data_IF_373293129731
#
_entry.id   IF_373293129731
#
_cell.length_a   1.000
_cell.length_b   1.000
_cell.length_c   1.000
_cell.angle_alpha   90.00
_cell.angle_beta   90.00
_cell.angle_gamma   90.00
#
_symmetry.space_group_name_H-M   'P 1'
#
loop_
_entity.id
_entity.type
_entity.pdbx_description
1 polymer ?
#
# COMPACT_ATOMS: atom_id res chain seq x y z
N UNK A 1 -9.94 9.43 -7.66
CA UNK A 1 -8.97 10.27 -8.65
C UNK A 1 -8.54 9.64 -9.80
N UNK A 2 -7.98 8.26 -10.16
CA UNK A 2 -7.56 7.76 -11.62
C UNK A 2 -7.60 6.74 -12.12
N UNK A 3 -7.81 6.47 -13.15
CA UNK A 3 -8.21 5.12 -13.30
C UNK A 3 -7.21 3.85 -13.39
N UNK A 4 -8.09 2.79 -12.89
CA UNK A 4 -6.80 1.60 -12.68
C UNK A 4 -7.86 0.13 -12.98
N UNK A 5 -7.01 -0.70 -14.12
CA UNK A 5 -7.80 -2.08 -14.32
C UNK A 5 -7.52 -2.83 -13.74
N UNK A 6 -5.99 -2.78 -12.95
CA UNK A 6 -5.67 -4.20 -12.22
C UNK A 6 -6.94 -3.69 -10.34
N UNK A 7 -6.85 -2.76 -9.99
CA UNK A 7 -7.65 -2.42 -8.48
C UNK A 7 -9.03 -2.49 -8.88
N UNK A 8 -9.54 -1.41 -9.96
CA UNK A 8 -11.16 -1.22 -10.59
C UNK A 8 -11.76 -2.72 -10.48
N UNK A 9 -10.60 -3.69 -11.55
CA UNK A 9 -11.75 -4.79 -12.41
C UNK A 9 -11.13 -6.25 -10.99
N UNK A 10 -10.16 -6.47 -10.71
CA UNK A 10 -9.63 -7.44 -10.26
C UNK A 10 -10.24 -7.86 -8.60
N UNK A 11 -10.00 -6.77 -7.92
CA UNK A 11 -9.92 -6.84 -6.13
C UNK A 11 -11.36 -6.14 -6.15
N UNK A 12 -12.00 -5.16 -6.61
CA UNK A 12 -13.21 -4.60 -6.08
C UNK A 12 -14.45 -5.35 -6.90
N UNK A 13 -14.39 -5.71 -8.46
CA UNK A 13 -15.53 -6.14 -9.16
C UNK A 13 -16.22 -7.33 -8.37
N UNK A 14 -14.40 -8.18 -8.77
CA UNK A 14 -14.43 -10.08 -8.66
C UNK A 14 -14.57 -10.38 -7.18
N UNK A 15 -13.80 -9.48 -6.45
CA UNK A 15 -13.34 -10.35 -5.09
C UNK A 15 -14.92 -9.97 -4.33
N UNK A 16 -15.48 -8.82 -4.01
CA UNK A 16 -16.34 -8.60 -3.17
C UNK A 16 -17.65 -9.49 -4.32
N UNK A 17 -18.06 -9.12 -5.47
CA UNK A 17 -18.91 -10.33 -5.72
C UNK A 17 -18.95 -11.64 -5.76
N UNK A 18 -17.58 -12.33 -5.78
CA UNK A 18 -17.68 -13.70 -5.77
C UNK A 18 -17.75 -13.99 -4.10
N UNK A 19 -17.84 -13.10 -3.12
CA UNK A 19 -18.15 -13.14 -1.74
C UNK A 19 -19.79 -13.18 -1.65
N UNK A 20 -20.49 -12.57 -2.30
CA UNK A 20 -21.83 -12.13 -2.54
C UNK A 20 -22.30 -11.14 -2.20
N UNK A 21 -20.98 -9.89 -2.34
CA UNK A 21 -21.56 -8.64 -2.06
C UNK A 21 -22.12 -7.90 -3.37
N UNK A 22 -22.47 -7.10 -3.26
CA UNK A 22 -22.61 -5.38 -4.44
C UNK A 22 -21.77 -4.46 -4.27
N UNK A 23 -21.29 -4.52 -5.55
CA UNK A 23 -20.25 -3.26 -5.32
C UNK A 23 -20.85 -2.41 -5.78
N UNK A 24 -20.64 -1.18 -5.33
CA UNK A 24 -21.39 0.13 -6.02
C UNK A 24 -19.94 1.20 -6.13
N UNK A 25 -19.82 1.56 -7.80
CA UNK A 25 -18.32 2.16 -8.26
C UNK A 25 -18.75 3.17 -8.06
N UNK A 26 -18.06 4.74 -7.34
CA UNK A 26 -18.28 5.45 -6.79
C UNK A 26 -17.41 6.50 -7.79
N UNK A 27 -17.06 6.98 -9.03
CA UNK A 27 -15.92 7.93 -9.23
C UNK A 27 -16.06 9.44 -8.89
N UNK A 28 -14.96 10.62 -8.73
CA UNK A 28 -14.40 11.19 -8.65
C UNK A 28 -15.88 12.58 -8.86
N UNK A 29 -16.15 11.99 -10.20
CA UNK A 29 -17.50 12.97 -10.88
C UNK A 29 -18.75 12.39 -9.99
N UNK A 30 -18.99 11.50 -9.47
CA UNK A 30 -20.18 11.13 -8.60
C UNK A 30 -20.03 11.46 -7.62
N UNK A 31 -18.53 11.54 -6.69
CA UNK A 31 -18.67 12.00 -5.24
C UNK A 31 -18.05 12.82 -5.11
N UNK A 32 -18.39 14.00 -5.16
CA UNK A 32 -17.04 15.50 -5.23
C UNK A 32 -17.20 15.40 -3.71
N UNK A 33 -15.98 14.82 -3.65
CA UNK A 33 -15.38 14.51 -1.89
C UNK A 33 -14.50 15.89 -2.01
N UNK A 34 -14.45 16.78 -0.60
CA UNK A 34 -13.56 17.74 -0.31
C UNK A 34 -14.31 18.99 -1.12
N UNK A 35 -14.66 19.00 -2.19
CA UNK A 35 -15.37 20.19 -3.04
C UNK A 35 -16.41 20.65 -2.67
N UNK A 36 -17.83 19.96 -3.07
CA UNK A 36 -18.42 20.65 -2.57
C UNK A 36 -19.53 19.98 -1.33
N UNK A 37 -18.83 18.60 -0.90
CA UNK A 37 -19.66 18.17 0.12
C UNK A 37 -17.89 18.28 1.08
N UNK A 38 -18.19 17.84 2.69
CA UNK A 38 -17.35 17.58 3.59
C UNK A 38 -16.51 15.84 3.53
N UNK A 39 -15.73 15.85 3.64
CA UNK A 39 -15.13 14.66 3.88
C UNK A 39 -16.20 13.81 5.00
N UNK A 40 -16.29 14.20 6.24
CA UNK A 40 -17.15 14.27 7.34
C UNK A 40 -18.71 13.68 6.80
N UNK A 41 -19.19 14.52 5.91
CA UNK A 41 -20.56 14.47 6.15
C UNK A 41 -20.96 13.25 4.87
N UNK A 42 -19.90 13.34 3.94
CA UNK A 42 -18.94 12.14 3.18
C UNK A 42 -19.47 10.43 3.61
N UNK A 43 -18.50 10.37 5.34
CA UNK A 43 -18.13 9.56 5.49
C UNK A 43 -19.27 9.49 6.27
N UNK A 44 -20.29 10.09 6.43
CA UNK A 44 -21.19 9.64 7.52
C UNK A 44 -22.78 8.91 6.79
N UNK A 45 -22.47 9.34 5.71
CA UNK A 45 -23.72 9.26 4.46
C UNK A 45 -23.23 8.10 3.81
N UNK A 46 -22.18 7.68 3.29
CA UNK A 46 -21.44 6.38 3.32
C UNK A 46 -22.06 5.11 4.17
N UNK A 47 -21.35 5.27 5.52
CA UNK A 47 -21.67 4.55 6.67
C UNK A 47 -23.11 4.26 6.50
N UNK A 48 -24.20 4.89 6.39
CA UNK A 48 -25.57 4.71 6.36
C UNK A 48 -26.23 3.88 5.27
N UNK A 49 -25.13 3.45 4.54
CA UNK A 49 -25.44 3.54 2.83
C UNK A 49 -24.84 1.87 2.45
N UNK A 50 -23.79 1.42 3.43
CA UNK A 50 -22.41 0.57 2.64
C UNK A 50 -22.00 -0.13 4.00
N UNK A 51 -21.35 -1.36 3.91
CA UNK A 51 -21.11 -2.23 4.96
C UNK A 51 -19.32 -1.89 5.28
N UNK A 52 -18.57 -1.45 3.95
CA UNK A 52 -17.02 -1.42 3.82
C UNK A 52 -17.14 -0.58 2.31
N UNK A 53 -16.01 0.44 3.19
CA UNK A 53 -15.99 1.49 2.12
C UNK A 53 -14.26 1.31 1.64
N UNK A 54 -14.01 0.99 0.34
CA UNK A 54 -12.56 1.10 -0.32
C UNK A 54 -12.52 2.56 -0.75
N UNK A 55 -11.92 3.10 -0.46
CA UNK A 55 -11.16 4.98 -1.12
C UNK A 55 -9.87 4.27 -1.60
N UNK A 56 -10.31 5.11 -2.40
CA UNK A 56 -8.51 5.57 -3.61
C UNK A 56 -8.67 6.77 -3.80
N UNK A 57 -7.43 7.44 -2.87
CA UNK A 57 -7.35 9.23 -2.51
C UNK A 57 -6.27 9.33 -3.21
N UNK A 58 -5.85 10.88 -3.17
CA UNK A 58 -4.88 10.90 -3.49
C UNK A 58 -3.83 11.42 -2.08
N UNK A 59 -4.25 12.44 -1.37
CA UNK A 59 -3.92 12.83 -0.24
C UNK A 59 -4.54 11.86 0.71
N UNK A 60 -2.87 10.68 2.22
CA UNK A 60 -3.64 10.02 3.01
C UNK A 60 -4.13 10.64 4.19
N UNK A 61 -4.41 12.41 4.17
CA UNK A 61 -5.09 12.76 5.53
C UNK A 61 -6.23 12.79 5.08
N UNK A 62 -6.77 12.89 3.33
CA UNK A 62 -8.20 12.34 3.68
C UNK A 62 -8.64 10.91 3.75
N UNK A 63 -8.12 9.63 4.05
CA UNK A 63 -8.44 8.74 4.35
C UNK A 63 -8.34 8.62 6.02
N UNK A 64 -8.05 9.20 6.26
CA UNK A 64 -7.44 9.60 7.99
C UNK A 64 -8.96 9.94 8.73
N UNK A 65 -9.35 11.02 8.21
CA UNK A 65 -10.65 12.15 7.92
C UNK A 65 -12.04 10.87 7.42
N UNK A 66 -11.68 10.22 6.68
CA UNK A 66 -12.69 9.29 6.48
C UNK A 66 -13.03 8.15 7.90
N UNK A 67 -11.97 7.70 7.80
CA UNK A 67 -12.04 6.91 9.10
C UNK A 67 -12.64 6.95 10.72
N UNK A 68 -11.92 8.68 10.81
CA UNK A 68 -12.11 8.81 12.12
C UNK A 68 -13.63 9.00 12.07
N UNK A 69 -14.30 9.51 10.91
CA UNK A 69 -15.97 9.73 10.96
C UNK A 69 -16.86 9.22 10.46
N UNK A 70 -16.37 7.56 9.77
CA UNK A 70 -17.02 6.69 9.87
C UNK A 70 -16.82 5.71 10.71
N UNK A 71 -18.09 5.21 10.47
CA UNK A 71 -18.53 4.21 11.43
C UNK A 71 -18.51 2.60 10.67
N UNK A 72 -17.69 2.85 9.56
CA UNK A 72 -17.78 1.40 8.94
C UNK A 72 -15.99 1.44 8.62
N UNK A 73 -16.14 -0.06 8.05
CA UNK A 73 -14.09 0.11 8.19
C UNK A 73 -13.93 0.61 6.53
N UNK A 74 -12.89 1.55 6.81
CA UNK A 74 -12.45 2.14 5.80
C UNK A 74 -11.17 1.20 5.30
N UNK A 75 -10.86 1.34 3.96
CA UNK A 75 -9.88 0.62 3.28
C UNK A 75 -9.44 0.94 2.27
N UNK A 76 -7.99 1.47 2.34
CA UNK A 76 -6.65 2.33 1.69
C UNK A 76 -6.70 0.99 0.65
N UNK A 77 -7.43 1.90 -0.88
CA UNK A 77 -7.06 0.98 -1.96
C UNK A 77 -5.49 1.76 -2.58
N UNK A 78 -5.55 2.76 -2.20
CA UNK A 78 -4.50 3.67 -2.78
C UNK A 78 -4.16 4.90 -2.38
N UNK A 79 -3.14 5.40 -1.59
CA UNK A 79 -2.58 7.31 -0.90
C UNK A 79 -1.39 7.16 -2.08
N UNK A 80 -0.92 8.36 -2.05
CA UNK A 80 0.40 9.08 -2.05
C UNK A 80 1.60 8.32 -1.32
N UNK A 81 1.34 8.45 0.15
CA UNK A 81 1.86 7.51 0.76
C UNK A 81 1.96 5.84 0.78
N UNK A 82 0.47 5.22 0.69
CA UNK A 82 0.78 3.73 0.91
C UNK A 82 -0.26 3.43 -0.43
N UNK A 83 0.03 1.64 -1.06
CA UNK A 83 -0.37 0.99 -1.37
C UNK A 83 -0.47 -0.36 -0.97
N UNK A 84 -1.40 -0.51 0.07
CA UNK A 84 -1.14 -2.02 1.48
C UNK A 84 -1.53 -3.19 0.02
N UNK A 85 -2.56 -2.84 -0.39
CA UNK A 85 -3.64 -3.79 -0.71
C UNK A 85 -2.29 -4.83 -2.29
N UNK A 86 -1.69 -3.71 -2.70
CA UNK A 86 -1.18 -4.39 -4.02
C UNK A 86 0.39 -5.42 -3.30
N UNK A 87 0.77 -4.91 -2.12
CA UNK A 87 1.78 -5.49 -1.45
C UNK A 87 1.54 -6.56 -0.42
N UNK A 88 0.27 -6.81 -0.55
CA UNK A 88 -0.49 -8.46 0.49
C UNK A 88 -0.77 -9.51 -1.14
N UNK A 89 -0.72 -8.86 -1.95
CA UNK A 89 -1.08 -10.05 -2.81
C UNK A 89 0.74 -10.30 -3.58
N UNK A 90 1.45 -9.29 -3.12
CA UNK A 90 2.99 -9.55 -3.77
C UNK A 90 3.41 -10.84 -2.77
N UNK A 91 3.18 -10.04 -1.00
CA UNK A 91 3.80 -11.66 -0.21
C UNK A 91 2.81 -12.97 -0.30
N UNK A 92 1.43 -12.93 -0.71
CA UNK A 92 1.05 -13.73 -0.95
C UNK A 92 1.44 -14.93 -1.95
N UNK A 93 1.97 -14.22 -3.19
CA UNK A 93 2.61 -14.48 -3.98
C UNK A 93 4.06 -15.60 -3.73
N UNK A 94 4.35 -14.86 -2.39
CA UNK A 94 5.94 -15.00 -2.12
C UNK A 94 5.64 -16.37 -0.77
N UNK A 95 4.51 -16.20 -0.21
CA UNK A 95 4.07 -17.62 0.67
C UNK A 95 4.13 -18.51 0.13
N UNK A 96 3.11 -18.39 -1.45
CA UNK A 96 2.60 -19.63 -2.52
C UNK A 96 3.89 -20.28 -3.01
N UNK A 97 4.86 -19.50 -3.75
CA UNK A 97 6.12 -19.99 -4.09
C UNK A 97 6.81 -20.47 -2.73
N UNK A 98 7.19 -20.07 -1.49
CA UNK A 98 8.28 -20.52 -0.58
C UNK A 98 7.71 -21.22 0.44
N UNK A 99 6.41 -21.14 0.46
CA UNK A 99 5.23 -22.01 1.71
C UNK A 99 5.82 -20.94 3.11
N UNK A 100 6.41 -20.35 3.18
CA UNK A 100 6.84 -19.47 4.60
C UNK A 100 7.55 -17.82 4.06
N UNK A 101 7.17 -17.27 4.78
CA UNK A 101 7.63 -15.91 4.53
C UNK A 101 8.58 -15.53 5.55
N UNK A 102 8.91 -16.16 6.92
CA UNK A 102 9.81 -15.57 8.19
C UNK A 102 11.04 -16.20 7.74
N UNK A 103 11.92 -15.10 7.73
CA UNK A 103 13.30 -15.52 7.55
C UNK A 103 13.79 -14.99 5.56
N UNK A 104 12.94 -15.04 4.98
CA UNK A 104 12.78 -14.67 3.67
C UNK A 104 13.74 -13.04 3.55
N UNK A 105 14.51 -13.32 2.55
CA UNK A 105 15.10 -11.39 2.10
C UNK A 105 14.75 -11.46 0.62
N UNK A 106 13.98 -10.51 0.95
CA UNK A 106 12.95 -9.51 -0.03
C UNK A 106 14.80 -8.15 -0.41
N UNK A 107 14.51 -7.91 -2.16
CA UNK A 107 15.31 -6.75 -2.43
C UNK A 107 14.41 -5.80 -3.05
N UNK A 108 14.13 -4.95 -2.58
CA UNK A 108 13.30 -3.45 -3.68
C UNK A 108 14.77 -2.92 -4.41
N UNK A 109 14.68 -2.95 -5.77
CA UNK A 109 15.79 -1.99 -6.40
C UNK A 109 15.03 -1.09 -7.47
N UNK A 110 14.95 0.28 -6.63
CA UNK A 110 13.85 1.32 -7.52
C UNK A 110 13.78 2.79 -6.83
N UNK A 111 12.19 3.78 -6.83
CA UNK A 111 12.16 4.70 -6.23
C UNK A 111 11.89 4.41 -5.13
N UNK A 112 12.12 5.89 -3.99
CA UNK A 112 11.60 5.52 -2.78
C UNK A 112 9.79 5.64 -2.62
N UNK A 113 9.08 5.28 -3.65
CA UNK A 113 7.83 5.37 -3.88
C UNK A 113 7.06 4.64 -3.03
N UNK A 114 5.94 5.10 -2.63
CA UNK A 114 4.64 4.19 -2.21
C UNK A 114 4.61 2.94 -1.60
N UNK A 115 4.73 2.49 -2.88
CA UNK A 115 5.04 0.60 -2.83
C UNK A 115 5.51 0.43 -2.10
N UNK A 116 7.18 1.04 -2.61
CA UNK A 116 8.39 0.61 -0.82
C UNK A 116 7.84 1.05 0.33
N UNK A 117 7.12 2.04 0.54
CA UNK A 117 6.68 2.22 1.84
C UNK A 117 5.91 1.01 2.61
N UNK A 118 4.78 0.80 1.75
CA UNK A 118 4.10 -0.27 2.31
C UNK A 118 5.11 -1.37 2.01
N UNK A 119 6.03 -1.76 1.25
CA UNK A 119 6.94 -3.39 1.35
C UNK A 119 7.49 -3.21 2.63
N UNK A 120 8.10 -1.70 3.30
CA UNK A 120 8.74 -1.52 4.23
C UNK A 120 8.33 -1.83 5.88
N UNK A 121 6.43 -1.45 5.59
CA UNK A 121 6.05 -2.21 6.49
C UNK A 121 5.50 -2.99 6.68
N UNK A 122 5.09 -3.84 5.61
CA UNK A 122 4.39 -5.04 5.73
C UNK A 122 5.74 -6.02 5.86
N UNK A 123 6.22 -6.22 5.38
CA UNK A 123 8.23 -6.92 5.38
C UNK A 123 8.49 -7.40 6.92
N UNK A 124 8.35 -6.63 7.54
CA UNK A 124 8.90 -6.27 9.04
C UNK A 124 7.95 -7.71 9.83
N UNK A 125 6.34 -7.33 9.63
CA UNK A 125 5.31 -7.86 10.30
C UNK A 125 4.95 -9.06 9.87
N UNK A 126 5.61 -9.63 8.21
CA UNK A 126 5.86 -10.69 8.11
C UNK A 126 7.18 -11.59 7.97
N UNK A 127 7.67 -11.39 9.48
CA UNK A 127 8.99 -11.98 9.12
C UNK A 127 10.65 -11.87 8.30
N UNK A 128 10.02 -10.81 7.43
CA UNK A 128 10.99 -10.72 5.98
C UNK A 128 11.98 -9.63 5.94
N UNK A 129 12.94 -9.99 5.74
CA UNK A 129 14.41 -9.18 5.67
C UNK A 129 14.23 -8.39 4.43
N UNK A 130 14.30 -7.16 4.64
CA UNK A 130 14.11 -6.19 3.40
C UNK A 130 15.58 -5.62 3.46
N UNK A 131 16.11 -5.21 1.96
CA UNK A 131 16.64 -4.65 1.66
C UNK A 131 16.60 -3.62 0.48
N UNK A 132 16.74 -2.75 0.40
CA UNK A 132 16.71 -1.29 -0.55
C UNK A 132 18.01 -0.53 -1.17
N UNK A 133 17.36 -0.56 -2.75
CA UNK A 133 18.66 0.05 -3.43
C UNK A 133 17.94 1.12 -4.03
N UNK A 134 18.33 2.43 -3.68
CA UNK A 134 17.83 4.13 -4.07
C UNK A 134 18.31 4.38 -4.30
N UNK A 135 18.63 5.82 -5.72
CA UNK A 135 19.47 6.15 -6.02
C UNK A 135 19.16 7.89 -4.89
N UNK A 136 20.45 8.29 -4.91
CA UNK A 136 20.67 9.21 -4.40
C UNK A 136 19.41 10.36 -4.65
N UNK A 137 18.99 10.80 -3.44
CA UNK A 137 17.92 11.93 -3.66
C UNK A 137 16.34 11.74 -3.69
N UNK A 138 16.33 10.18 -4.15
CA UNK A 138 15.06 8.94 -4.05
C UNK A 138 14.57 8.40 -3.40
N UNK A 139 15.21 8.52 -2.07
CA UNK A 139 15.18 7.67 -0.50
C UNK A 139 13.44 7.63 -0.47
N UNK A 140 13.00 6.74 0.76
CA UNK A 140 11.80 6.68 0.92
C UNK A 140 11.74 7.72 1.99
N UNK A 141 10.80 8.08 2.06
CA UNK A 141 10.75 8.93 3.45
C UNK A 141 10.85 8.90 4.74
N UNK A 142 11.36 9.74 5.13
CA UNK A 142 11.67 9.83 6.43
C UNK A 142 11.10 9.08 7.71
N UNK A 143 10.28 9.70 8.14
CA UNK A 143 8.57 9.15 8.79
C UNK A 143 8.29 7.65 8.42
N UNK A 144 8.11 7.27 7.51
CA UNK A 144 7.77 5.62 7.09
C UNK A 144 9.40 4.67 7.44
N UNK A 145 10.69 5.22 7.08
CA UNK A 145 11.70 4.60 7.48
C UNK A 145 12.09 5.16 9.06
N UNK A 146 11.45 5.55 9.82
CA UNK A 146 11.76 5.46 11.36
C UNK A 146 11.03 4.46 11.74
N UNK A 147 9.81 4.36 10.87
CA UNK A 147 8.86 3.15 11.18
C UNK A 147 9.33 2.20 10.89
N UNK A 148 9.82 1.93 9.95
CA UNK A 148 10.04 0.78 9.57
C UNK A 148 11.35 0.16 10.04
N UNK A 149 12.20 0.83 10.54
CA UNK A 149 13.27 0.46 11.65
C UNK A 149 12.74 0.03 12.87
N UNK A 150 12.04 0.56 13.35
CA UNK A 150 11.31 -0.02 14.37
C UNK A 150 10.29 -0.99 14.65
N UNK A 151 9.52 -1.25 13.32
CA UNK A 151 9.22 -2.66 13.56
C UNK A 151 10.19 -3.86 13.26
N UNK A 152 10.96 -3.15 12.80
CA UNK A 152 12.41 -4.06 11.98
C UNK A 152 12.43 -4.83 13.41
N UNK A 153 12.84 -3.55 14.60
CA UNK A 153 13.51 -4.22 15.54
C UNK A 153 12.33 -5.07 16.45
N UNK A 154 12.17 -4.63 16.52
CA UNK A 154 10.04 -4.98 17.07
C UNK A 154 9.96 -6.71 16.48
N UNK A 155 10.28 -6.94 15.54
CA UNK A 155 10.19 -8.25 14.93
C UNK A 155 11.43 -8.72 14.32
N UNK A 156 12.00 -8.60 14.76
CA UNK A 156 13.18 -9.34 14.78
C UNK A 156 14.29 -9.71 13.28
N UNK A 157 13.58 -8.25 12.22
CA UNK A 157 13.90 -9.08 10.69
C UNK A 157 14.87 -7.87 10.50
N UNK A 158 16.01 -7.82 9.51
CA UNK A 158 16.86 -6.92 9.22
C UNK A 158 16.34 -5.68 7.87
N UNK A 159 16.21 -4.48 7.93
CA UNK A 159 16.43 -3.74 7.34
C UNK A 159 17.36 -2.88 6.70
N UNK A 160 17.89 -2.96 5.39
CA UNK A 160 18.90 -2.36 4.87
C UNK A 160 19.06 -1.55 3.95
N UNK A 161 19.19 -0.35 4.06
CA UNK A 161 19.31 1.12 2.85
C UNK A 161 20.47 1.11 2.26
N UNK A 162 20.64 0.92 1.23
CA UNK A 162 21.84 1.48 0.22
C UNK A 162 21.55 2.36 -1.23
N UNK A 163 22.83 2.40 -1.60
CA UNK A 163 22.34 3.14 -3.13
C UNK A 163 23.08 2.23 -3.90
N UNK A 164 23.71 1.14 -3.55
CA UNK A 164 23.85 0.12 -4.46
C UNK A 164 22.92 -1.04 -4.82
N UNK A 165 23.19 -1.41 -6.07
CA UNK A 165 21.59 -2.38 -6.44
C UNK A 165 22.47 -3.52 -6.20
N UNK A 166 23.68 -3.69 -6.53
CA UNK A 166 24.50 -5.17 -6.19
C UNK A 166 24.19 -5.65 -4.81
N UNK A 167 24.62 -4.44 -4.12
CA UNK A 167 24.64 -4.70 -2.44
C UNK A 167 23.39 -5.12 -1.88
N UNK A 168 22.32 -4.58 -2.51
CA UNK A 168 21.34 -4.93 -2.40
C UNK A 168 20.61 -6.30 -2.96
N UNK A 169 21.14 -6.45 -3.45
CA UNK A 169 20.34 -7.60 -4.54
C UNK A 169 21.67 -8.92 -4.02
N UNK A 170 22.55 -9.04 -3.17
CA UNK A 170 22.92 -9.92 -2.81
C UNK A 170 22.48 -10.94 -1.79
N UNK A 171 22.49 -12.20 -2.58
CA UNK A 171 22.05 -12.95 -1.31
C UNK A 171 20.45 -13.03 -1.07
N UNK A 172 19.79 -12.18 -2.15
CA UNK A 172 18.41 -12.13 -1.40
C UNK A 172 17.73 -13.19 -2.86
N UNK A 173 16.40 -13.54 -2.00
CA UNK A 173 15.70 -14.71 -2.37
C UNK A 173 14.52 -13.92 -3.27
N UNK A 174 14.41 -13.12 -3.32
CA UNK A 174 13.37 -12.16 -4.50
C UNK A 174 14.26 -10.93 -4.76
N UNK A 175 13.42 -9.97 -6.28
CA UNK A 175 14.13 -9.18 -6.55
C UNK A 175 12.97 -8.33 -6.87
N UNK A 176 12.35 -7.27 -6.53
CA UNK A 176 11.43 -6.32 -6.75
C UNK A 176 11.97 -5.13 -7.01
N UNK A 177 10.94 -4.82 -8.57
CA UNK A 177 11.22 -2.69 -8.80
C UNK A 177 9.29 -2.36 -9.16
N UNK A 178 9.37 -1.30 -9.03
CA UNK A 178 8.88 -0.43 -9.79
C UNK A 178 9.27 0.38 -11.10
N UNK A 179 8.45 0.72 -11.52
CA UNK A 179 8.27 2.23 -12.08
C UNK A 179 9.13 3.63 -11.56
N UNK A 180 10.16 3.77 -12.66
CA UNK A 180 11.04 5.18 -11.95
C UNK A 180 10.35 6.50 -12.30
N UNK A 181 9.71 6.23 -12.71
CA UNK A 181 8.47 7.55 -13.38
C UNK A 181 6.82 7.40 -13.07
N UNK A 182 6.97 7.76 -11.56
CA UNK A 182 5.65 7.28 -10.78
C UNK A 182 4.27 8.46 -11.41
N UNK A 183 3.09 7.83 -11.45
CA UNK A 183 1.82 8.54 -11.84
C UNK A 183 1.65 9.38 -10.98
N UNK A 184 2.71 10.96 -11.79
CA UNK A 184 2.02 12.17 -10.70
C UNK A 184 3.21 13.14 -10.33
N UNK A 185 4.50 12.57 -10.29
CA UNK A 185 5.52 13.11 -10.53
C UNK A 185 5.85 13.58 -12.28
#
# INVERSE_FOLDING_TARGET
>A
DRRTQRTEKFIHISGFALLGGHPCFLTSQDIHLGVNESCTDTARVLSGLCDIVLARVYSHSTLEELDREASIPIINGLSELYHPIQILADFLTLQEHYGSLSGLTVSWIGDGNNVLHSFMMTAAKLGVHLKVATPKGYEPDKGVTEEAQRLSKQHGTQLVLTSDPMEAAHGSNVLVTDTWVSMGQ
#
